data_IF_025606637109
#
_entry.id   IF_025606637109
#
_cell.length_a   1.000
_cell.length_b   1.000
_cell.length_c   1.000
_cell.angle_alpha   90.00
_cell.angle_beta   90.00
_cell.angle_gamma   90.00
#
_symmetry.space_group_name_H-M   'P 1'
#
loop_
_entity.id
_entity.type
_entity.pdbx_description
1 polymer ?
2 non-polymer ?
3 non-polymer ?
4 water ?
#
# COMPACT_ATOMS: atom_id res chain seq x y z
N UNK A 120 20.80 -2.40 5.73
CA UNK A 120 20.28 -1.04 5.48
C UNK A 120 21.10 -0.34 4.39
N UNK A 121 22.44 -0.46 4.47
CA UNK A 121 23.37 0.15 3.53
C UNK A 121 23.10 -0.32 2.10
N UNK A 122 22.94 -1.64 1.90
CA UNK A 122 22.68 -2.23 0.59
C UNK A 122 21.44 -1.62 -0.07
N UNK A 123 20.33 -1.50 0.70
CA UNK A 123 19.07 -0.91 0.24
C UNK A 123 19.24 0.58 -0.10
N UNK A 124 19.91 1.34 0.75
CA UNK A 124 20.14 2.78 0.51
C UNK A 124 20.91 2.97 -0.81
N UNK A 125 21.91 2.12 -1.06
CA UNK A 125 22.69 2.19 -2.29
C UNK A 125 21.84 1.86 -3.53
N UNK A 126 21.00 0.79 -3.47
CA UNK A 126 20.11 0.40 -4.57
C UNK A 126 19.12 1.52 -4.88
N UNK A 127 18.61 2.19 -3.84
CA UNK A 127 17.68 3.30 -4.02
C UNK A 127 18.34 4.50 -4.68
N UNK A 128 19.63 4.76 -4.39
CA UNK A 128 20.38 5.85 -5.01
C UNK A 128 20.56 5.56 -6.48
N UNK A 129 20.90 4.33 -6.82
CA UNK A 129 21.07 3.90 -8.20
C UNK A 129 19.75 4.03 -8.94
N UNK A 130 18.65 3.54 -8.32
CA UNK A 130 17.33 3.63 -8.94
C UNK A 130 16.93 5.09 -9.23
N UNK A 131 17.09 6.00 -8.27
CA UNK A 131 16.74 7.42 -8.47
C UNK A 131 17.56 8.01 -9.63
N UNK A 132 18.87 7.68 -9.68
CA UNK A 132 19.78 8.15 -10.71
C UNK A 132 19.32 7.68 -12.08
N UNK A 133 18.98 6.38 -12.23
CA UNK A 133 18.52 5.86 -13.52
C UNK A 133 17.19 6.49 -13.95
N UNK A 134 16.27 6.73 -13.00
CA UNK A 134 14.98 7.30 -13.32
C UNK A 134 15.10 8.77 -13.73
N UNK A 135 16.07 9.52 -13.15
CA UNK A 135 16.26 10.92 -13.54
C UNK A 135 16.66 11.05 -15.02
N UNK A 136 17.39 10.06 -15.55
CA UNK A 136 17.81 10.00 -16.95
C UNK A 136 16.60 9.81 -17.88
N UNK A 137 15.61 9.05 -17.43
CA UNK A 137 14.39 8.82 -18.19
C UNK A 137 13.59 10.13 -18.35
N UNK A 138 13.69 11.05 -17.38
CA UNK A 138 13.00 12.33 -17.45
C UNK A 138 13.55 13.22 -18.55
N UNK A 139 12.69 13.60 -19.50
CA UNK A 139 13.11 14.52 -20.55
C UNK A 139 13.59 15.86 -19.98
N UNK A 140 14.54 16.47 -20.66
CA UNK A 140 15.08 17.76 -20.27
C UNK A 140 14.02 18.87 -20.52
N UNK A 141 13.28 18.76 -21.63
CA UNK A 141 12.27 19.74 -22.00
C UNK A 141 10.84 19.20 -21.82
N UNK A 142 9.87 20.11 -21.78
CA UNK A 142 8.46 19.76 -21.70
C UNK A 142 7.96 19.53 -20.30
N UNK A 143 6.64 19.50 -20.15
CA UNK A 143 5.98 19.31 -18.87
C UNK A 143 4.79 18.37 -19.01
N UNK A 144 4.39 17.74 -17.89
CA UNK A 144 3.21 16.92 -17.82
C UNK A 144 2.16 17.82 -17.17
N UNK A 145 1.27 18.37 -17.98
CA UNK A 145 0.24 19.31 -17.54
C UNK A 145 -1.07 18.64 -17.18
N UNK A 146 -1.53 18.86 -15.93
CA UNK A 146 -2.77 18.31 -15.45
C UNK A 146 -3.57 19.43 -14.82
N UNK A 147 -4.84 19.58 -15.20
CA UNK A 147 -5.73 20.57 -14.59
C UNK A 147 -7.03 19.89 -14.15
N UNK A 148 -7.20 19.65 -12.85
CA UNK A 148 -8.37 18.91 -12.38
C UNK A 148 -9.03 19.56 -11.17
N UNK A 149 -10.35 19.34 -11.00
CA UNK A 149 -11.02 19.83 -9.80
C UNK A 149 -10.68 18.88 -8.64
N UNK A 150 -10.65 19.40 -7.41
CA UNK A 150 -10.43 18.57 -6.22
C UNK A 150 -11.59 17.59 -6.02
N UNK A 151 -12.83 18.05 -6.31
CA UNK A 151 -14.05 17.26 -6.14
C UNK A 151 -14.17 16.07 -7.14
N UNK A 152 -13.59 16.20 -8.34
CA UNK A 152 -13.61 15.14 -9.35
C UNK A 152 -12.16 14.72 -9.67
N UNK A 153 -11.28 14.68 -8.66
CA UNK A 153 -9.86 14.38 -8.88
C UNK A 153 -9.65 13.06 -9.64
N UNK A 154 -10.35 11.99 -9.25
CA UNK A 154 -10.21 10.69 -9.86
C UNK A 154 -10.56 10.69 -11.32
N UNK A 155 -11.79 11.05 -11.64
CA UNK A 155 -12.30 11.00 -12.99
C UNK A 155 -11.60 11.96 -13.92
N UNK A 156 -11.34 13.18 -13.45
CA UNK A 156 -10.69 14.17 -14.30
C UNK A 156 -9.24 13.80 -14.53
N UNK A 157 -8.53 13.26 -13.51
CA UNK A 157 -7.15 12.81 -13.72
C UNK A 157 -7.12 11.64 -14.67
N UNK A 158 -8.13 10.74 -14.58
CA UNK A 158 -8.25 9.60 -15.47
C UNK A 158 -8.32 10.08 -16.93
N UNK A 159 -9.24 11.02 -17.23
CA UNK A 159 -9.37 11.51 -18.59
C UNK A 159 -8.09 12.11 -19.14
N UNK A 160 -7.40 12.94 -18.35
CA UNK A 160 -6.20 13.60 -18.82
C UNK A 160 -4.97 12.68 -18.92
N UNK A 161 -4.74 11.85 -17.92
CA UNK A 161 -3.60 10.92 -17.92
C UNK A 161 -3.72 9.87 -19.02
N UNK A 162 -4.94 9.36 -19.29
CA UNK A 162 -5.12 8.33 -20.30
C UNK A 162 -5.04 8.85 -21.74
N UNK A 163 -5.04 10.18 -21.94
CA UNK A 163 -4.79 10.74 -23.27
C UNK A 163 -3.27 10.88 -23.51
N UNK A 164 -2.43 10.76 -22.46
CA UNK A 164 -0.99 10.90 -22.60
C UNK A 164 -0.31 9.61 -22.96
N UNK A 165 0.86 9.74 -23.58
CA UNK A 165 1.69 8.60 -23.93
C UNK A 165 2.58 8.31 -22.74
N UNK A 166 3.16 7.09 -22.66
CA UNK A 166 4.09 6.81 -21.56
C UNK A 166 5.21 7.83 -21.41
N UNK A 167 5.80 8.34 -22.52
CA UNK A 167 6.88 9.34 -22.41
C UNK A 167 6.44 10.66 -21.78
N UNK A 168 5.15 11.02 -21.94
CA UNK A 168 4.63 12.24 -21.33
C UNK A 168 4.64 12.20 -19.79
N UNK A 169 4.44 11.00 -19.22
CA UNK A 169 4.38 10.80 -17.77
C UNK A 169 5.70 10.97 -17.06
N UNK A 170 6.81 10.95 -17.80
CA UNK A 170 8.15 11.15 -17.23
C UNK A 170 8.53 12.63 -17.13
N UNK A 171 7.77 13.54 -17.74
CA UNK A 171 8.07 14.97 -17.75
C UNK A 171 7.77 15.67 -16.45
N UNK A 172 8.44 16.84 -16.19
CA UNK A 172 8.20 17.59 -14.96
C UNK A 172 6.73 17.95 -14.83
N UNK A 173 6.17 17.74 -13.65
CA UNK A 173 4.77 17.98 -13.43
C UNK A 173 4.41 19.44 -13.32
N UNK A 174 3.37 19.84 -14.06
CA UNK A 174 2.83 21.17 -13.99
C UNK A 174 1.34 20.97 -13.72
N UNK A 175 0.97 20.99 -12.44
CA UNK A 175 -0.39 20.71 -12.00
C UNK A 175 -1.11 21.94 -11.52
N UNK A 176 -2.41 22.00 -11.80
CA UNK A 176 -3.24 23.06 -11.32
C UNK A 176 -4.56 22.48 -10.88
N UNK A 177 -5.06 22.90 -9.71
CA UNK A 177 -6.40 22.53 -9.28
C UNK A 177 -7.36 23.58 -9.83
N UNK A 178 -8.44 23.14 -10.47
CA UNK A 178 -9.43 24.00 -11.11
C UNK A 178 -10.00 25.04 -10.13
N UNK A 179 -10.09 26.29 -10.59
CA UNK A 179 -10.54 27.41 -9.77
C UNK A 179 -9.54 27.87 -8.73
N UNK A 180 -8.34 27.25 -8.67
CA UNK A 180 -7.35 27.61 -7.65
C UNK A 180 -6.05 28.10 -8.21
N UNK A 181 -5.49 29.14 -7.57
CA UNK A 181 -4.23 29.72 -7.97
C UNK A 181 -3.03 28.83 -7.62
N UNK A 182 -2.95 28.38 -6.37
CA UNK A 182 -1.83 27.55 -5.94
C UNK A 182 -0.60 28.34 -5.56
N UNK A 183 0.13 27.90 -4.51
CA UNK A 183 1.34 28.58 -4.01
C UNK A 183 2.57 28.39 -4.92
N UNK A 184 2.90 27.14 -5.24
CA UNK A 184 4.01 26.81 -6.14
C UNK A 184 3.74 25.46 -6.80
N UNK A 185 4.25 25.27 -8.02
CA UNK A 185 4.00 24.05 -8.77
C UNK A 185 4.47 22.76 -8.09
N UNK A 186 5.62 22.82 -7.42
CA UNK A 186 6.17 21.64 -6.75
C UNK A 186 5.25 21.11 -5.67
N UNK A 187 4.67 22.03 -4.92
CA UNK A 187 3.75 21.72 -3.84
C UNK A 187 2.43 21.21 -4.35
N UNK A 188 1.92 21.83 -5.43
CA UNK A 188 0.66 21.37 -6.01
C UNK A 188 0.82 19.98 -6.64
N UNK A 189 1.99 19.68 -7.21
CA UNK A 189 2.24 18.37 -7.81
C UNK A 189 2.26 17.30 -6.70
N UNK A 190 2.91 17.61 -5.57
CA UNK A 190 2.99 16.75 -4.39
C UNK A 190 1.59 16.49 -3.83
N UNK A 191 0.77 17.53 -3.73
CA UNK A 191 -0.59 17.40 -3.24
C UNK A 191 -1.51 16.61 -4.16
N UNK A 192 -1.41 16.81 -5.49
CA UNK A 192 -2.24 16.07 -6.44
C UNK A 192 -1.87 14.58 -6.39
N UNK A 193 -0.56 14.28 -6.39
CA UNK A 193 -0.10 12.91 -6.44
C UNK A 193 -0.48 12.14 -5.18
N UNK A 194 -0.35 12.79 -4.00
CA UNK A 194 -0.77 12.23 -2.73
C UNK A 194 -2.29 12.02 -2.69
N UNK A 195 -3.07 13.06 -3.03
CA UNK A 195 -4.52 12.96 -2.98
C UNK A 195 -5.11 11.95 -3.94
N UNK A 196 -4.63 11.92 -5.19
CA UNK A 196 -5.15 11.00 -6.19
C UNK A 196 -4.76 9.55 -5.84
N UNK A 197 -3.49 9.31 -5.43
CA UNK A 197 -3.01 7.96 -5.08
C UNK A 197 -3.86 7.34 -3.98
N UNK A 198 -4.28 8.15 -3.02
CA UNK A 198 -5.13 7.67 -1.94
C UNK A 198 -6.57 7.57 -2.37
N UNK A 199 -7.06 8.54 -3.13
CA UNK A 199 -8.46 8.52 -3.61
C UNK A 199 -8.80 7.36 -4.56
N UNK A 200 -7.86 7.00 -5.47
CA UNK A 200 -8.11 5.91 -6.41
C UNK A 200 -8.27 4.53 -5.74
N UNK A 201 -7.84 4.39 -4.49
CA UNK A 201 -7.99 3.19 -3.69
C UNK A 201 -9.38 3.07 -3.02
N UNK A 202 -10.20 4.15 -3.06
CA UNK A 202 -11.52 4.16 -2.46
C UNK A 202 -12.43 3.13 -3.12
N UNK A 203 -13.01 2.21 -2.34
CA UNK A 203 -13.94 1.21 -2.92
C UNK A 203 -15.09 1.75 -3.77
N UNK A 204 -15.45 3.01 -3.55
CA UNK A 204 -16.51 3.70 -4.29
C UNK A 204 -16.30 3.62 -5.80
N UNK A 205 -15.04 3.73 -6.26
CA UNK A 205 -14.77 3.67 -7.70
C UNK A 205 -14.82 2.26 -8.32
N UNK A 206 -15.08 1.24 -7.52
CA UNK A 206 -15.26 -0.11 -8.02
C UNK A 206 -14.02 -0.89 -8.43
N UNK A 207 -12.81 -0.38 -8.12
CA UNK A 207 -11.58 -1.08 -8.50
C UNK A 207 -11.04 -1.93 -7.39
N UNK A 208 -11.02 -1.41 -6.17
CA UNK A 208 -10.47 -2.10 -5.02
C UNK A 208 -11.50 -2.19 -3.90
N UNK A 209 -11.26 -3.06 -2.94
CA UNK A 209 -12.17 -3.23 -1.80
C UNK A 209 -11.39 -3.80 -0.63
N UNK A 210 -11.93 -3.67 0.60
CA UNK A 210 -11.27 -4.26 1.76
C UNK A 210 -11.70 -5.71 1.90
N UNK A 211 -10.76 -6.59 2.29
CA UNK A 211 -11.10 -8.00 2.47
C UNK A 211 -12.14 -8.17 3.58
N UNK A 212 -13.07 -9.11 3.41
CA UNK A 212 -14.09 -9.39 4.42
C UNK A 212 -13.43 -10.04 5.65
N UNK A 213 -12.49 -10.97 5.40
CA UNK A 213 -11.73 -11.72 6.42
C UNK A 213 -10.70 -10.82 7.11
N UNK A 214 -9.97 -10.01 6.33
CA UNK A 214 -9.01 -9.09 6.89
C UNK A 214 -9.42 -7.66 6.58
N UNK A 215 -10.14 -7.05 7.51
CA UNK A 215 -10.74 -5.72 7.44
C UNK A 215 -9.74 -4.56 7.10
N UNK A 216 -8.43 -4.77 7.28
CA UNK A 216 -7.43 -3.74 6.96
C UNK A 216 -6.76 -3.95 5.58
N UNK A 217 -6.93 -5.12 4.97
CA UNK A 217 -6.28 -5.43 3.71
C UNK A 217 -7.03 -4.93 2.47
N UNK A 218 -6.33 -4.18 1.61
CA UNK A 218 -6.92 -3.74 0.36
C UNK A 218 -6.61 -4.77 -0.73
N UNK A 219 -7.59 -5.06 -1.60
CA UNK A 219 -7.43 -6.01 -2.69
C UNK A 219 -8.21 -5.55 -3.90
N UNK A 220 -7.93 -6.14 -5.07
CA UNK A 220 -8.68 -5.83 -6.27
C UNK A 220 -10.12 -6.38 -6.12
N UNK A 221 -11.12 -5.63 -6.57
CA UNK A 221 -12.51 -6.08 -6.54
C UNK A 221 -12.67 -7.10 -7.68
N UNK A 222 -12.92 -8.41 -7.40
CA UNK A 222 -13.09 -9.38 -8.49
C UNK A 222 -14.28 -9.14 -9.42
N UNK A 223 -15.30 -8.42 -8.98
CA UNK A 223 -16.48 -8.09 -9.78
C UNK A 223 -16.36 -6.70 -10.45
N UNK A 224 -15.14 -6.15 -10.56
CA UNK A 224 -14.94 -4.83 -11.12
C UNK A 224 -15.52 -4.67 -12.53
N UNK A 225 -15.73 -5.79 -13.25
CA UNK A 225 -16.27 -5.79 -14.60
C UNK A 225 -17.70 -5.26 -14.71
N UNK A 226 -18.39 -5.01 -13.59
CA UNK A 226 -19.71 -4.36 -13.64
C UNK A 226 -19.60 -2.96 -14.35
N UNK A 227 -18.40 -2.32 -14.27
CA UNK A 227 -18.06 -1.12 -15.03
C UNK A 227 -17.32 -1.68 -16.24
N UNK A 228 -17.92 -1.59 -17.44
CA UNK A 228 -17.28 -2.18 -18.63
C UNK A 228 -15.92 -1.60 -19.01
N UNK A 229 -15.63 -0.37 -18.58
CA UNK A 229 -14.34 0.27 -18.83
C UNK A 229 -13.32 -0.03 -17.73
N UNK A 230 -13.59 -0.98 -16.81
CA UNK A 230 -12.73 -1.22 -15.65
C UNK A 230 -11.25 -1.43 -16.00
N UNK A 231 -10.92 -2.09 -17.10
CA UNK A 231 -9.52 -2.36 -17.45
C UNK A 231 -8.73 -1.11 -17.76
N UNK A 232 -9.35 -0.15 -18.43
CA UNK A 232 -8.71 1.13 -18.70
C UNK A 232 -8.49 1.88 -17.39
N UNK A 233 -9.40 1.75 -16.41
CA UNK A 233 -9.22 2.36 -15.10
C UNK A 233 -8.07 1.74 -14.32
N UNK A 234 -7.92 0.39 -14.36
CA UNK A 234 -6.79 -0.28 -13.69
C UNK A 234 -5.49 0.14 -14.35
N UNK A 235 -5.48 0.29 -15.69
CA UNK A 235 -4.30 0.77 -16.43
C UNK A 235 -3.88 2.15 -15.91
N UNK A 236 -4.86 3.04 -15.76
CA UNK A 236 -4.69 4.35 -15.20
C UNK A 236 -4.09 4.32 -13.76
N UNK A 237 -4.63 3.46 -12.87
CA UNK A 237 -4.11 3.34 -11.49
C UNK A 237 -2.64 2.87 -11.51
N UNK A 238 -2.31 1.96 -12.43
CA UNK A 238 -0.95 1.47 -12.60
C UNK A 238 0.00 2.60 -12.98
N UNK A 239 -0.46 3.46 -13.92
CA UNK A 239 0.29 4.65 -14.33
C UNK A 239 0.54 5.56 -13.14
N UNK A 240 -0.48 5.79 -12.31
CA UNK A 240 -0.35 6.63 -11.11
C UNK A 240 0.58 6.03 -10.08
N UNK A 241 0.50 4.71 -9.84
CA UNK A 241 1.44 4.06 -8.92
C UNK A 241 2.89 4.18 -9.45
N UNK A 242 3.05 4.09 -10.77
CA UNK A 242 4.33 4.26 -11.41
C UNK A 242 4.86 5.67 -11.24
N UNK A 243 3.95 6.68 -11.39
CA UNK A 243 4.27 8.09 -11.22
C UNK A 243 4.63 8.41 -9.75
N UNK A 244 4.00 7.74 -8.77
CA UNK A 244 4.35 7.92 -7.36
C UNK A 244 5.78 7.42 -7.14
N UNK A 245 6.13 6.23 -7.68
CA UNK A 245 7.49 5.67 -7.57
C UNK A 245 8.49 6.63 -8.21
N UNK A 246 8.18 7.09 -9.43
CA UNK A 246 9.01 8.02 -10.17
C UNK A 246 9.32 9.30 -9.38
N UNK A 247 8.32 9.88 -8.69
CA UNK A 247 8.56 11.11 -7.93
C UNK A 247 8.89 10.88 -6.43
N UNK A 248 9.32 9.66 -6.10
CA UNK A 248 9.76 9.29 -4.77
C UNK A 248 8.73 9.30 -3.66
N UNK A 249 7.47 8.96 -3.98
CA UNK A 249 6.41 8.89 -2.96
C UNK A 249 6.31 7.47 -2.44
N UNK A 250 6.28 7.30 -1.12
CA UNK A 250 6.15 5.99 -0.48
C UNK A 250 4.78 5.94 0.14
N UNK A 251 3.83 5.31 -0.53
CA UNK A 251 2.43 5.21 -0.11
C UNK A 251 2.06 3.81 0.45
N UNK A 252 1.52 3.79 1.68
CA UNK A 252 1.07 2.57 2.35
C UNK A 252 -0.35 2.32 1.87
N UNK A 253 -0.48 1.73 0.69
CA UNK A 253 -1.78 1.52 0.08
C UNK A 253 -2.65 0.53 0.80
N UNK A 254 -2.04 -0.41 1.52
CA UNK A 254 -2.81 -1.42 2.25
C UNK A 254 -2.89 -2.77 1.54
N UNK A 255 -2.24 -2.91 0.38
CA UNK A 255 -2.19 -4.18 -0.33
C UNK A 255 -1.30 -5.16 0.45
N UNK A 256 -1.39 -6.45 0.13
CA UNK A 256 -0.55 -7.45 0.78
C UNK A 256 0.86 -7.39 0.17
N UNK A 257 1.87 -7.95 0.86
CA UNK A 257 3.23 -7.98 0.30
C UNK A 257 3.28 -8.75 -1.03
N UNK A 258 2.68 -9.97 -1.14
CA UNK A 258 2.67 -10.64 -2.45
C UNK A 258 2.01 -9.85 -3.58
N UNK A 259 1.02 -8.96 -3.30
CA UNK A 259 0.43 -8.10 -4.33
C UNK A 259 1.53 -7.17 -4.88
N UNK A 260 2.25 -6.50 -3.95
CA UNK A 260 3.33 -5.60 -4.31
C UNK A 260 4.45 -6.31 -5.05
N UNK A 261 4.80 -7.54 -4.63
CA UNK A 261 5.84 -8.29 -5.32
C UNK A 261 5.45 -8.64 -6.73
N UNK A 262 4.18 -9.00 -6.97
CA UNK A 262 3.75 -9.29 -8.33
C UNK A 262 3.83 -8.05 -9.21
N UNK A 263 3.44 -6.89 -8.65
CA UNK A 263 3.51 -5.63 -9.37
C UNK A 263 4.96 -5.26 -9.69
N UNK A 264 5.89 -5.51 -8.76
CA UNK A 264 7.30 -5.18 -8.96
C UNK A 264 8.12 -6.30 -9.61
N UNK A 265 7.44 -7.19 -10.35
CA UNK A 265 8.04 -8.28 -11.09
C UNK A 265 8.74 -9.41 -10.35
N UNK A 266 8.29 -9.71 -9.15
CA UNK A 266 8.84 -10.81 -8.38
C UNK A 266 7.89 -11.99 -8.47
N UNK A 267 8.46 -13.19 -8.57
CA UNK A 267 7.66 -14.41 -8.65
C UNK A 267 6.92 -14.66 -7.33
N UNK A 268 5.68 -15.15 -7.40
CA UNK A 268 4.91 -15.52 -6.22
C UNK A 268 5.46 -16.86 -5.73
N UNK A 269 5.60 -17.03 -4.41
CA UNK A 269 6.13 -18.27 -3.84
C UNK A 269 5.04 -19.05 -3.12
N UNK A 270 5.28 -20.36 -2.87
CA UNK A 270 4.39 -21.18 -2.07
C UNK A 270 4.28 -20.60 -0.64
N UNK A 271 5.39 -20.02 -0.12
CA UNK A 271 5.43 -19.35 1.19
C UNK A 271 4.35 -18.27 1.28
N UNK A 272 4.12 -17.52 0.18
CA UNK A 272 3.09 -16.48 0.09
C UNK A 272 1.67 -17.01 0.19
N UNK A 273 1.46 -18.31 -0.10
CA UNK A 273 0.12 -18.88 -0.03
C UNK A 273 -0.38 -19.14 1.37
N UNK A 274 0.51 -19.12 2.38
CA UNK A 274 0.16 -19.38 3.78
C UNK A 274 -1.07 -18.57 4.25
N UNK A 275 -1.05 -17.24 4.04
CA UNK A 275 -2.16 -16.40 4.49
C UNK A 275 -3.30 -16.31 3.48
N UNK A 276 -3.02 -16.45 2.17
CA UNK A 276 -4.03 -16.42 1.10
C UNK A 276 -5.01 -17.62 1.18
N UNK A 277 -4.48 -18.83 1.41
CA UNK A 277 -5.31 -20.03 1.45
C UNK A 277 -4.54 -21.08 2.30
N UNK A 278 -4.72 -21.03 3.64
CA UNK A 278 -3.93 -21.89 4.53
C UNK A 278 -4.07 -23.40 4.29
N UNK A 279 -5.26 -23.88 3.93
CA UNK A 279 -5.46 -25.32 3.69
C UNK A 279 -4.76 -25.75 2.41
N UNK A 280 -4.85 -24.93 1.37
CA UNK A 280 -4.21 -25.19 0.09
C UNK A 280 -2.69 -25.17 0.27
N UNK A 281 -2.17 -24.22 1.03
CA UNK A 281 -0.76 -24.11 1.33
C UNK A 281 -0.20 -25.42 1.94
N UNK A 282 -0.89 -25.94 2.98
CA UNK A 282 -0.48 -27.20 3.64
C UNK A 282 -0.51 -28.36 2.68
N UNK A 283 -1.53 -28.42 1.82
CA UNK A 283 -1.67 -29.50 0.82
C UNK A 283 -0.54 -29.46 -0.20
N UNK A 284 -0.19 -28.28 -0.69
CA UNK A 284 0.86 -28.12 -1.69
C UNK A 284 2.23 -28.38 -1.07
N UNK A 285 2.45 -27.96 0.19
CA UNK A 285 3.71 -28.22 0.89
C UNK A 285 3.85 -29.77 1.06
N UNK A 286 2.74 -30.42 1.41
CA UNK A 286 2.68 -31.88 1.53
C UNK A 286 3.05 -32.57 0.22
N UNK A 287 2.55 -32.06 -0.94
CA UNK A 287 2.87 -32.63 -2.25
C UNK A 287 4.39 -32.58 -2.51
N UNK A 288 4.98 -31.42 -2.29
CA UNK A 288 6.40 -31.20 -2.52
C UNK A 288 7.31 -32.02 -1.60
N UNK A 289 6.92 -32.20 -0.36
CA UNK A 289 7.77 -32.81 0.66
C UNK A 289 7.61 -34.30 0.85
N UNK A 290 6.62 -34.91 0.22
CA UNK A 290 6.33 -36.34 0.44
C UNK A 290 6.05 -37.05 -0.88
N UNK A 291 6.28 -38.37 -0.93
CA UNK A 291 5.93 -39.18 -2.10
C UNK A 291 4.40 -39.28 -2.20
N UNK A 292 3.79 -38.70 -3.26
CA UNK A 292 2.33 -38.63 -3.47
C UNK A 292 1.74 -39.83 -4.21
N UNK A 293 2.59 -40.73 -4.74
CA UNK A 293 2.18 -41.84 -5.60
C UNK A 293 1.08 -42.72 -5.04
N UNK A 294 -0.03 -42.76 -5.76
CA UNK A 294 -1.19 -43.55 -5.38
C UNK A 294 -2.03 -42.98 -4.23
N UNK A 295 -1.67 -41.77 -3.74
CA UNK A 295 -2.40 -41.10 -2.66
C UNK A 295 -3.06 -39.85 -3.29
N UNK A 296 -2.24 -38.97 -3.92
CA UNK A 296 -2.79 -37.82 -4.61
C UNK A 296 -3.30 -38.28 -5.99
N UNK A 297 -4.60 -38.13 -6.24
CA UNK A 297 -5.20 -38.51 -7.52
C UNK A 297 -5.65 -37.21 -8.17
N UNK A 298 -4.72 -36.55 -8.83
CA UNK A 298 -4.96 -35.26 -9.46
C UNK A 298 -4.37 -35.17 -10.84
N UNK A 299 -4.88 -34.22 -11.65
CA UNK A 299 -4.36 -33.88 -12.97
C UNK A 299 -3.97 -32.35 -13.01
N UNK A 300 -3.44 -31.86 -14.15
CA UNK A 300 -3.10 -30.45 -14.31
C UNK A 300 -4.34 -29.61 -14.67
N UNK A 301 -5.47 -29.95 -14.09
CA UNK A 301 -6.73 -29.24 -14.24
C UNK A 301 -7.24 -28.95 -12.84
N UNK A 302 -7.61 -27.71 -12.58
CA UNK A 302 -8.13 -27.27 -11.28
C UNK A 302 -9.55 -26.79 -11.49
N UNK A 303 -10.44 -27.08 -10.55
CA UNK A 303 -11.80 -26.60 -10.68
C UNK A 303 -12.11 -25.60 -9.59
N UNK A 304 -12.88 -24.59 -9.94
CA UNK A 304 -13.27 -23.55 -9.01
C UNK A 304 -14.67 -23.09 -9.35
N UNK A 305 -15.41 -22.62 -8.35
CA UNK A 305 -16.77 -22.14 -8.58
C UNK A 305 -16.73 -20.64 -8.72
N UNK A 306 -16.91 -20.14 -9.94
CA UNK A 306 -17.01 -18.72 -10.18
C UNK A 306 -18.46 -18.37 -10.52
N UNK A 307 -19.11 -17.58 -9.65
CA UNK A 307 -20.47 -17.06 -9.83
C UNK A 307 -21.54 -18.13 -10.08
N UNK A 308 -21.43 -19.27 -9.36
CA UNK A 308 -22.39 -20.38 -9.45
C UNK A 308 -22.10 -21.42 -10.51
N UNK A 309 -21.03 -21.24 -11.29
CA UNK A 309 -20.67 -22.19 -12.34
C UNK A 309 -19.29 -22.80 -12.03
N UNK A 310 -19.13 -24.11 -12.24
CA UNK A 310 -17.85 -24.77 -12.00
C UNK A 310 -16.96 -24.65 -13.23
N UNK A 311 -15.84 -23.97 -13.08
CA UNK A 311 -14.89 -23.77 -14.16
C UNK A 311 -13.80 -24.80 -14.03
N UNK A 312 -13.53 -25.54 -15.09
CA UNK A 312 -12.43 -26.50 -15.12
C UNK A 312 -11.31 -25.79 -15.84
N UNK A 313 -10.25 -25.39 -15.14
CA UNK A 313 -9.13 -24.66 -15.73
C UNK A 313 -7.88 -25.53 -15.85
N UNK A 314 -7.38 -25.72 -17.08
CA UNK A 314 -6.16 -26.46 -17.30
C UNK A 314 -4.95 -25.56 -17.05
N UNK A 315 -4.09 -25.96 -16.12
CA UNK A 315 -2.87 -25.22 -15.78
C UNK A 315 -1.89 -25.13 -16.95
N UNK A 316 -1.93 -26.09 -17.85
CA UNK A 316 -1.05 -26.14 -19.03
C UNK A 316 -1.77 -26.92 -20.16
N UNK A 317 -1.28 -26.85 -21.42
CA UNK A 317 -1.94 -27.58 -22.51
C UNK A 317 -2.10 -29.08 -22.24
N UNK A 318 -3.27 -29.63 -22.57
CA UNK A 318 -3.60 -31.03 -22.33
C UNK A 318 -3.67 -31.42 -20.82
N UNK A 319 -3.73 -30.44 -19.94
CA UNK A 319 -3.74 -30.63 -18.49
C UNK A 319 -4.69 -31.68 -17.93
N UNK A 320 -5.90 -31.75 -18.48
CA UNK A 320 -6.93 -32.71 -18.07
C UNK A 320 -6.46 -34.16 -18.20
N UNK A 321 -5.54 -34.43 -19.14
CA UNK A 321 -5.06 -35.78 -19.39
C UNK A 321 -3.69 -36.06 -18.83
N UNK A 322 -3.11 -35.14 -18.03
CA UNK A 322 -1.78 -35.31 -17.44
C UNK A 322 -1.90 -35.48 -15.93
N UNK A 323 -1.65 -36.70 -15.43
CA UNK A 323 -1.71 -36.89 -13.97
C UNK A 323 -0.52 -36.24 -13.27
N UNK A 324 -0.73 -35.78 -12.04
CA UNK A 324 0.35 -35.24 -11.24
C UNK A 324 1.09 -36.47 -10.65
N UNK A 325 2.40 -36.49 -10.77
CA UNK A 325 3.24 -37.59 -10.30
C UNK A 325 4.55 -37.00 -9.71
N UNK A 326 5.45 -37.85 -9.24
CA UNK A 326 6.71 -37.40 -8.65
C UNK A 326 7.59 -36.55 -9.59
N UNK A 327 7.60 -36.86 -10.89
CA UNK A 327 8.42 -36.15 -11.87
C UNK A 327 7.88 -34.73 -12.19
N UNK A 328 6.55 -34.56 -12.24
CA UNK A 328 5.98 -33.28 -12.65
C UNK A 328 5.31 -32.48 -11.49
N UNK A 329 5.36 -32.99 -10.25
CA UNK A 329 4.71 -32.29 -9.11
C UNK A 329 5.28 -30.89 -8.80
N UNK A 330 6.57 -30.64 -9.02
CA UNK A 330 7.14 -29.31 -8.76
C UNK A 330 6.54 -28.26 -9.71
N UNK A 331 6.34 -28.65 -10.98
CA UNK A 331 5.73 -27.79 -11.99
C UNK A 331 4.24 -27.60 -11.68
N UNK A 332 3.56 -28.65 -11.22
CA UNK A 332 2.16 -28.59 -10.84
C UNK A 332 1.97 -27.59 -9.72
N UNK A 333 2.81 -27.67 -8.66
CA UNK A 333 2.69 -26.77 -7.53
C UNK A 333 2.98 -25.29 -7.95
N UNK A 334 4.02 -25.07 -8.78
CA UNK A 334 4.34 -23.73 -9.25
C UNK A 334 3.17 -23.13 -10.07
N UNK A 335 2.64 -23.88 -11.03
CA UNK A 335 1.53 -23.40 -11.86
C UNK A 335 0.28 -23.14 -10.99
N UNK A 336 0.03 -24.04 -10.01
CA UNK A 336 -1.12 -23.93 -9.12
C UNK A 336 -1.02 -22.65 -8.29
N UNK A 337 0.17 -22.38 -7.71
CA UNK A 337 0.40 -21.19 -6.88
C UNK A 337 0.14 -19.91 -7.71
N UNK A 338 0.63 -19.85 -8.97
CA UNK A 338 0.43 -18.67 -9.82
C UNK A 338 -1.03 -18.44 -10.14
N UNK A 339 -1.75 -19.52 -10.49
CA UNK A 339 -3.17 -19.44 -10.83
C UNK A 339 -3.99 -19.03 -9.61
N UNK A 340 -3.77 -19.69 -8.46
CA UNK A 340 -4.55 -19.38 -7.25
C UNK A 340 -4.42 -17.90 -6.83
N UNK A 341 -3.20 -17.41 -6.85
CA UNK A 341 -2.88 -16.05 -6.46
C UNK A 341 -3.68 -14.97 -7.24
N UNK A 342 -3.83 -15.13 -8.56
CA UNK A 342 -4.55 -14.16 -9.38
C UNK A 342 -5.97 -14.61 -9.76
N UNK A 343 -6.48 -15.71 -9.16
CA UNK A 343 -7.78 -16.25 -9.53
C UNK A 343 -8.92 -15.21 -9.43
N UNK A 344 -9.59 -14.98 -10.53
CA UNK A 344 -10.69 -14.03 -10.64
C UNK A 344 -10.30 -12.58 -10.88
N UNK A 345 -9.00 -12.27 -10.78
CA UNK A 345 -8.50 -10.91 -10.96
C UNK A 345 -7.34 -10.83 -11.98
N UNK A 346 -7.24 -11.82 -12.88
CA UNK A 346 -6.19 -11.89 -13.88
C UNK A 346 -6.14 -10.64 -14.79
N UNK A 347 -7.26 -10.27 -15.39
CA UNK A 347 -7.32 -9.12 -16.31
C UNK A 347 -7.03 -7.81 -15.63
N UNK A 348 -7.55 -7.61 -14.42
CA UNK A 348 -7.36 -6.40 -13.64
C UNK A 348 -5.91 -6.19 -13.30
N UNK A 349 -5.26 -7.26 -12.80
CA UNK A 349 -3.87 -7.22 -12.42
C UNK A 349 -2.96 -6.94 -13.61
N UNK A 350 -3.24 -7.56 -14.75
CA UNK A 350 -2.48 -7.39 -15.98
C UNK A 350 -2.56 -5.92 -16.48
N UNK A 351 -3.75 -5.29 -16.35
CA UNK A 351 -3.93 -3.89 -16.76
C UNK A 351 -3.15 -2.98 -15.84
N UNK A 352 -3.21 -3.23 -14.52
CA UNK A 352 -2.46 -2.47 -13.50
C UNK A 352 -0.92 -2.58 -13.73
N UNK A 353 -0.43 -3.80 -14.00
CA UNK A 353 0.99 -4.06 -14.28
C UNK A 353 1.43 -3.32 -15.57
N UNK A 354 0.58 -3.34 -16.59
CA UNK A 354 0.87 -2.66 -17.85
C UNK A 354 1.00 -1.14 -17.65
N UNK A 355 0.09 -0.55 -16.87
CA UNK A 355 0.17 0.87 -16.58
C UNK A 355 1.42 1.23 -15.81
N UNK A 356 1.77 0.36 -14.84
CA UNK A 356 2.91 0.58 -13.99
C UNK A 356 4.23 0.48 -14.79
N UNK A 357 4.33 -0.50 -15.64
CA UNK A 357 5.55 -0.72 -16.45
C UNK A 357 5.74 0.32 -17.55
N UNK A 358 4.74 1.15 -17.81
CA UNK A 358 4.88 2.27 -18.74
C UNK A 358 5.63 3.44 -18.08
N UNK A 359 5.69 3.49 -16.73
CA UNK A 359 6.40 4.55 -16.03
C UNK A 359 7.72 4.00 -15.46
N UNK A 360 7.68 2.80 -14.88
CA UNK A 360 8.85 2.22 -14.22
C UNK A 360 9.27 0.97 -14.96
N UNK A 361 10.44 1.01 -15.64
CA UNK A 361 10.89 -0.19 -16.37
C UNK A 361 11.15 -1.32 -15.39
N UNK A 362 10.67 -2.51 -15.72
CA UNK A 362 10.82 -3.69 -14.88
C UNK A 362 12.31 -3.99 -14.60
N UNK A 363 13.16 -3.86 -15.64
CA UNK A 363 14.59 -4.17 -15.49
C UNK A 363 15.26 -3.36 -14.36
N UNK A 364 14.76 -2.15 -14.08
CA UNK A 364 15.31 -1.30 -13.03
C UNK A 364 15.04 -1.79 -11.59
N UNK A 365 14.17 -2.78 -11.41
CA UNK A 365 13.80 -3.25 -10.08
C UNK A 365 14.33 -4.66 -9.75
N UNK A 366 14.93 -5.38 -10.72
CA UNK A 366 15.40 -6.76 -10.54
C UNK A 366 16.40 -6.95 -9.38
N UNK A 367 17.15 -5.91 -9.09
CA UNK A 367 18.15 -5.84 -8.04
C UNK A 367 17.56 -5.94 -6.62
N UNK A 368 16.34 -5.43 -6.42
CA UNK A 368 15.71 -5.41 -5.11
C UNK A 368 15.14 -6.78 -4.73
N UNK A 369 15.43 -7.25 -3.51
CA UNK A 369 14.88 -8.52 -3.05
C UNK A 369 13.59 -8.31 -2.24
N UNK A 370 12.88 -9.41 -1.92
CA UNK A 370 11.60 -9.43 -1.19
C UNK A 370 11.64 -8.65 0.12
N UNK A 371 12.70 -8.86 0.92
CA UNK A 371 12.89 -8.20 2.21
C UNK A 371 12.98 -6.68 2.06
N UNK A 372 13.72 -6.24 1.03
CA UNK A 372 13.91 -4.83 0.73
C UNK A 372 12.59 -4.19 0.29
N UNK A 373 11.79 -4.91 -0.52
CA UNK A 373 10.50 -4.39 -0.97
C UNK A 373 9.57 -4.18 0.21
N UNK A 374 9.58 -5.12 1.16
CA UNK A 374 8.78 -5.06 2.38
C UNK A 374 9.10 -3.80 3.19
N UNK A 375 10.41 -3.49 3.38
CA UNK A 375 10.84 -2.30 4.12
C UNK A 375 10.44 -1.04 3.39
N UNK A 376 10.55 -1.02 2.06
CA UNK A 376 10.19 0.17 1.29
C UNK A 376 8.69 0.52 1.40
N UNK A 377 7.79 -0.44 1.17
CA UNK A 377 6.36 -0.11 1.16
C UNK A 377 5.76 0.04 2.56
N UNK A 378 6.12 -0.86 3.46
CA UNK A 378 5.53 -0.87 4.78
C UNK A 378 6.32 -0.12 5.86
N UNK A 379 7.56 0.29 5.56
CA UNK A 379 8.37 1.05 6.52
C UNK A 379 8.99 0.17 7.59
N UNK A 380 9.41 0.78 8.72
CA UNK A 380 10.05 0.02 9.82
C UNK A 380 9.13 -1.08 10.39
N UNK A 381 9.71 -2.26 10.64
CA UNK A 381 8.98 -3.41 11.15
C UNK A 381 8.31 -3.23 12.50
N UNK A 382 8.80 -2.28 13.31
CA UNK A 382 8.21 -2.04 14.64
C UNK A 382 8.12 -0.53 14.91
N UNK A 383 7.07 -0.12 15.61
CA UNK A 383 6.90 1.26 16.02
C UNK A 383 7.59 1.40 17.37
N UNK A 384 8.70 2.13 17.40
CA UNK A 384 9.52 2.33 18.59
C UNK A 384 9.08 3.58 19.35
N UNK A 385 8.66 3.43 20.62
CA UNK A 385 8.22 4.54 21.47
C UNK A 385 9.37 5.52 21.81
N UNK A 386 10.64 5.04 21.84
CA UNK A 386 11.77 5.94 22.11
C UNK A 386 12.01 6.87 20.93
N UNK A 387 12.11 6.32 19.72
CA UNK A 387 12.30 7.14 18.54
C UNK A 387 11.09 8.10 18.33
N UNK A 388 9.89 7.64 18.67
CA UNK A 388 8.69 8.43 18.57
C UNK A 388 8.75 9.62 19.51
N UNK A 389 9.01 9.39 20.83
CA UNK A 389 9.01 10.50 21.79
C UNK A 389 10.11 11.54 21.62
N UNK A 390 11.33 11.15 21.18
CA UNK A 390 12.39 12.15 21.00
C UNK A 390 12.19 13.01 19.73
N UNK A 391 11.25 12.59 18.84
CA UNK A 391 10.94 13.29 17.58
C UNK A 391 9.51 13.87 17.57
N UNK A 392 9.00 14.23 18.73
CA UNK A 392 7.66 14.81 18.89
C UNK A 392 7.78 16.26 19.35
N UNK A 393 6.97 17.14 18.72
CA UNK A 393 6.87 18.56 19.05
C UNK A 393 5.79 18.74 20.09
N UNK A 394 6.04 19.56 21.10
CA UNK A 394 5.04 19.84 22.14
C UNK A 394 4.43 21.25 22.02
N UNK A 395 3.09 21.35 22.03
CA UNK A 395 2.39 22.64 21.94
C UNK A 395 1.49 22.81 23.15
N UNK A 396 1.68 23.88 23.92
CA UNK A 396 0.92 24.21 25.14
C UNK A 396 1.07 23.17 26.26
N UNK A 397 2.15 22.38 26.22
CA UNK A 397 2.55 21.47 27.28
C UNK A 397 4.08 21.40 27.28
N UNK A 398 4.66 21.20 28.45
CA UNK A 398 6.10 21.14 28.61
C UNK A 398 6.62 19.70 28.66
N UNK A 399 7.94 19.51 28.40
CA UNK A 399 8.54 18.19 28.47
C UNK A 399 8.30 17.43 29.76
N UNK A 400 8.33 18.12 30.88
CA UNK A 400 8.17 17.50 32.19
C UNK A 400 6.73 17.51 32.72
N UNK A 401 5.74 17.88 31.89
CA UNK A 401 4.35 17.90 32.35
C UNK A 401 3.73 16.50 32.48
N UNK A 402 2.68 16.40 33.28
CA UNK A 402 1.94 15.18 33.56
C UNK A 402 1.31 14.68 32.30
N UNK A 403 0.71 15.57 31.47
CA UNK A 403 0.03 15.12 30.26
C UNK A 403 0.99 14.41 29.29
N UNK A 404 2.23 14.91 29.16
CA UNK A 404 3.24 14.33 28.27
C UNK A 404 3.76 13.02 28.85
N UNK A 405 4.04 13.01 30.18
CA UNK A 405 4.47 11.81 30.87
C UNK A 405 3.41 10.68 30.73
N UNK A 406 2.14 11.01 30.96
CA UNK A 406 1.04 10.04 30.85
C UNK A 406 0.83 9.57 29.44
N UNK A 407 1.00 10.49 28.46
CA UNK A 407 0.89 10.08 27.05
C UNK A 407 1.94 9.02 26.70
N UNK A 408 3.23 9.25 27.04
CA UNK A 408 4.28 8.30 26.69
C UNK A 408 4.20 7.02 27.49
N UNK A 409 3.68 7.08 28.73
CA UNK A 409 3.47 5.89 29.54
C UNK A 409 2.39 5.00 28.88
N UNK A 410 1.34 5.61 28.28
CA UNK A 410 0.30 4.87 27.59
C UNK A 410 0.85 4.25 26.31
N UNK A 411 1.60 5.01 25.52
CA UNK A 411 2.20 4.50 24.28
C UNK A 411 3.18 3.36 24.54
N UNK A 412 3.98 3.48 25.59
CA UNK A 412 4.89 2.42 26.02
C UNK A 412 4.09 1.12 26.35
N UNK A 413 2.95 1.22 27.07
CA UNK A 413 2.15 0.04 27.37
C UNK A 413 1.52 -0.52 26.10
N UNK A 414 1.14 0.34 25.14
CA UNK A 414 0.51 -0.10 23.91
C UNK A 414 1.35 -1.11 23.16
N UNK A 415 0.70 -2.17 22.67
CA UNK A 415 1.38 -3.19 21.90
C UNK A 415 1.54 -2.70 20.45
N UNK A 416 2.17 -3.52 19.54
CA UNK A 416 2.35 -3.07 18.15
C UNK A 416 1.04 -2.70 17.48
N UNK A 417 -0.02 -3.52 17.69
CA UNK A 417 -1.35 -3.23 17.12
C UNK A 417 -1.91 -1.87 17.58
N UNK A 418 -1.91 -1.62 18.90
CA UNK A 418 -2.41 -0.36 19.42
C UNK A 418 -1.56 0.83 18.94
N UNK A 419 -0.21 0.70 18.89
CA UNK A 419 0.64 1.78 18.39
C UNK A 419 0.34 2.10 16.94
N UNK A 420 0.04 1.07 16.13
CA UNK A 420 -0.31 1.31 14.71
C UNK A 420 -1.64 2.04 14.63
N UNK A 421 -2.62 1.67 15.47
CA UNK A 421 -3.91 2.35 15.51
C UNK A 421 -3.74 3.81 15.89
N UNK A 422 -2.87 4.07 16.89
CA UNK A 422 -2.56 5.43 17.34
C UNK A 422 -1.90 6.24 16.23
N UNK A 423 -0.86 5.69 15.60
CA UNK A 423 -0.16 6.37 14.51
C UNK A 423 -1.12 6.66 13.35
N UNK A 424 -1.99 5.70 12.99
CA UNK A 424 -2.97 5.89 11.90
C UNK A 424 -3.98 6.98 12.27
N UNK A 425 -4.45 6.97 13.52
CA UNK A 425 -5.38 7.97 14.04
C UNK A 425 -4.82 9.38 13.91
N UNK A 426 -3.56 9.60 14.32
CA UNK A 426 -2.97 10.93 14.28
C UNK A 426 -2.42 11.36 12.90
N UNK A 427 -1.87 10.43 12.11
CA UNK A 427 -1.20 10.80 10.86
C UNK A 427 -1.88 10.39 9.56
N UNK A 428 -2.78 9.42 9.62
CA UNK A 428 -3.42 8.89 8.43
C UNK A 428 -2.79 7.59 7.95
N UNK A 429 -1.66 7.19 8.54
CA UNK A 429 -0.96 6.00 8.16
C UNK A 429 -0.23 5.40 9.34
N UNK A 430 -0.09 4.07 9.34
CA UNK A 430 0.66 3.34 10.36
C UNK A 430 2.09 2.98 9.83
N UNK A 431 2.54 3.59 8.73
CA UNK A 431 3.83 3.31 8.13
C UNK A 431 4.88 4.25 8.75
N UNK A 432 5.94 3.68 9.36
CA UNK A 432 6.99 4.52 9.95
C UNK A 432 8.07 4.64 8.92
N UNK A 433 8.46 5.86 8.52
CA UNK A 433 9.55 5.98 7.52
C UNK A 433 10.81 5.21 7.91
N UNK A 434 11.62 4.82 6.93
CA UNK A 434 12.83 4.07 7.20
C UNK A 434 13.84 4.83 8.08
N UNK A 435 13.77 6.16 8.09
CA UNK A 435 14.62 6.98 8.96
C UNK A 435 13.97 7.31 10.33
N UNK A 436 12.81 6.72 10.59
CA UNK A 436 12.11 6.93 11.83
C UNK A 436 11.23 8.15 11.83
N UNK A 437 10.80 8.54 13.03
CA UNK A 437 9.87 9.64 13.29
C UNK A 437 10.40 11.04 12.98
N UNK A 438 11.73 11.18 12.88
CA UNK A 438 12.31 12.48 12.50
C UNK A 438 11.96 12.82 11.03
N UNK A 439 11.65 11.80 10.21
CA UNK A 439 11.29 11.91 8.80
C UNK A 439 9.76 11.87 8.56
N UNK A 440 8.94 12.01 9.62
CA UNK A 440 7.49 12.00 9.50
C UNK A 440 7.04 13.19 8.64
N UNK A 441 6.07 12.95 7.76
CA UNK A 441 5.60 13.99 6.86
C UNK A 441 4.11 14.22 6.93
N UNK A 442 3.75 15.49 6.77
CA UNK A 442 2.36 15.94 6.77
C UNK A 442 1.90 16.20 5.35
N UNK A 443 0.97 17.17 5.20
CA UNK A 443 0.43 17.50 3.88
C UNK A 443 1.44 18.26 3.00
N UNK A 444 1.97 19.40 3.48
CA UNK A 444 2.93 20.23 2.73
C UNK A 444 4.29 19.56 2.52
N UNK A 445 4.86 18.98 3.58
CA UNK A 445 6.16 18.34 3.52
C UNK A 445 6.52 17.74 4.86
N UNK A 446 7.68 18.09 5.44
CA UNK A 446 8.04 17.51 6.75
C UNK A 446 7.22 18.04 7.90
N UNK A 447 6.64 17.13 8.70
CA UNK A 447 5.83 17.56 9.86
C UNK A 447 6.02 16.55 10.98
N UNK A 448 6.71 16.95 12.06
CA UNK A 448 6.91 16.05 13.18
C UNK A 448 5.58 15.79 13.88
N UNK A 449 5.46 14.60 14.48
CA UNK A 449 4.32 14.22 15.33
C UNK A 449 4.19 15.29 16.44
N UNK A 450 2.96 15.77 16.69
CA UNK A 450 2.75 16.86 17.63
C UNK A 450 1.69 16.59 18.69
N UNK A 451 2.03 16.86 19.95
CA UNK A 451 1.08 16.72 21.04
C UNK A 451 0.69 18.14 21.38
N UNK A 452 -0.59 18.46 21.26
CA UNK A 452 -1.08 19.79 21.57
C UNK A 452 -2.09 19.70 22.71
N UNK A 453 -1.74 20.20 23.90
CA UNK A 453 -2.67 20.23 25.00
C UNK A 453 -3.69 21.37 24.76
N UNK A 454 -4.98 21.00 24.56
CA UNK A 454 -6.01 22.01 24.31
C UNK A 454 -6.81 22.32 25.56
N UNK A 455 -7.45 23.50 25.56
CA UNK A 455 -8.31 23.91 26.66
C UNK A 455 -9.70 23.41 26.27
N UNK A 456 -10.05 22.17 26.65
CA UNK A 456 -11.34 21.58 26.31
C UNK A 456 -11.91 20.73 27.49
N UNK A 457 -13.18 20.26 27.38
CA UNK A 457 -13.80 19.43 28.42
C UNK A 457 -13.01 18.12 28.54
N UNK A 458 -12.65 17.73 29.77
CA UNK A 458 -11.86 16.51 30.00
C UNK A 458 -12.63 15.21 29.79
N UNK A 459 -13.89 15.27 29.37
CA UNK A 459 -14.63 14.07 29.02
C UNK A 459 -14.59 13.80 27.50
N UNK A 460 -14.11 14.78 26.70
CA UNK A 460 -13.94 14.63 25.26
C UNK A 460 -12.78 13.69 25.00
N UNK A 461 -12.83 13.01 23.87
CA UNK A 461 -11.76 12.13 23.44
C UNK A 461 -10.67 12.98 22.79
N UNK A 462 -9.42 12.46 22.68
CA UNK A 462 -8.40 13.18 21.91
C UNK A 462 -8.85 13.36 20.44
N UNK A 463 -8.49 14.48 19.84
CA UNK A 463 -8.88 14.80 18.47
C UNK A 463 -7.65 14.83 17.57
N UNK A 464 -7.75 14.24 16.37
CA UNK A 464 -6.61 14.22 15.45
C UNK A 464 -6.76 15.17 14.27
N UNK A 465 -5.61 15.68 13.79
CA UNK A 465 -5.54 16.57 12.64
C UNK A 465 -4.43 15.99 11.76
N UNK A 466 -4.77 14.95 11.00
CA UNK A 466 -3.86 14.17 10.16
C UNK A 466 -3.04 14.99 9.17
N UNK A 467 -3.48 16.21 8.87
CA UNK A 467 -2.76 17.11 7.97
C UNK A 467 -1.42 17.50 8.60
N UNK A 468 -1.45 17.82 9.88
CA UNK A 468 -0.28 18.28 10.62
C UNK A 468 0.27 17.24 11.60
N UNK A 469 -0.13 15.95 11.48
CA UNK A 469 0.31 14.84 12.35
C UNK A 469 0.16 15.24 13.82
N UNK A 470 -0.98 15.84 14.14
CA UNK A 470 -1.20 16.44 15.45
C UNK A 470 -2.36 15.83 16.27
N UNK A 471 -2.14 15.69 17.58
CA UNK A 471 -3.15 15.18 18.46
C UNK A 471 -3.47 16.25 19.50
N UNK A 472 -4.76 16.55 19.67
CA UNK A 472 -5.22 17.54 20.60
C UNK A 472 -5.72 16.83 21.83
N UNK A 473 -5.15 17.16 22.98
CA UNK A 473 -5.50 16.48 24.20
C UNK A 473 -5.99 17.42 25.28
N UNK A 474 -7.18 17.12 25.84
CA UNK A 474 -7.66 17.89 27.00
C UNK A 474 -6.80 17.66 28.24
N UNK A 475 -6.84 18.56 29.24
CA UNK A 475 -6.04 18.36 30.45
C UNK A 475 -6.58 17.27 31.40
N UNK A 476 -6.51 15.99 31.01
CA UNK A 476 -7.00 14.86 31.83
C UNK A 476 -6.39 14.86 33.22
N UNK A 477 -7.22 14.58 34.22
CA UNK A 477 -6.91 14.61 35.64
C UNK A 477 -6.00 13.49 36.13
N UNK A 478 -5.94 12.38 35.39
CA UNK A 478 -5.10 11.25 35.82
C UNK A 478 -4.56 10.49 34.62
N UNK A 479 -3.52 9.64 34.86
CA UNK A 479 -2.96 8.77 33.81
C UNK A 479 -4.07 7.82 33.34
N UNK A 480 -4.79 7.20 34.28
CA UNK A 480 -5.84 6.24 33.93
C UNK A 480 -6.90 6.83 33.00
N UNK A 481 -7.29 8.09 33.24
CA UNK A 481 -8.25 8.76 32.38
C UNK A 481 -7.68 8.98 30.97
N UNK A 482 -6.41 9.45 30.88
CA UNK A 482 -5.78 9.64 29.56
C UNK A 482 -5.70 8.32 28.80
N UNK A 483 -5.26 7.28 29.51
CA UNK A 483 -5.11 5.94 28.97
C UNK A 483 -6.42 5.41 28.36
N UNK A 484 -7.52 5.47 29.13
CA UNK A 484 -8.83 5.00 28.61
C UNK A 484 -9.36 5.83 27.46
N UNK A 485 -9.28 7.18 27.55
CA UNK A 485 -9.78 8.08 26.51
C UNK A 485 -9.03 7.89 25.21
N UNK A 486 -7.69 7.73 25.30
CA UNK A 486 -6.86 7.47 24.12
C UNK A 486 -7.25 6.13 23.52
N UNK A 487 -7.41 5.08 24.35
CA UNK A 487 -7.83 3.80 23.82
C UNK A 487 -9.22 3.87 23.13
N UNK A 488 -10.19 4.55 23.75
CA UNK A 488 -11.54 4.72 23.17
C UNK A 488 -11.46 5.43 21.83
N UNK A 489 -10.64 6.51 21.77
CA UNK A 489 -10.48 7.25 20.53
C UNK A 489 -9.87 6.44 19.38
N UNK A 490 -8.93 5.53 19.69
CA UNK A 490 -8.28 4.77 18.60
C UNK A 490 -8.99 3.43 18.30
N UNK A 491 -10.09 3.09 19.01
CA UNK A 491 -10.86 1.85 18.80
C UNK A 491 -11.46 1.76 17.40
N UNK A 492 -11.76 0.53 16.95
CA UNK A 492 -12.49 0.24 15.71
C UNK A 492 -11.85 0.85 14.43
X LIG B 1 7.04 2.78 -3.80
X LIG B 1 9.27 2.80 -4.34
X LIG B 1 8.07 1.95 -4.03
X LIG B 1 3.50 1.43 -3.13
X LIG B 1 -1.83 3.60 -4.33
X LIG B 1 1.08 2.00 -3.25
X LIG B 1 2.39 2.34 -3.66
X LIG B 1 1.57 4.26 -4.95
X LIG B 1 8.01 0.43 -4.00
X LIG B 1 9.43 5.42 -4.39
X LIG B 1 2.62 3.46 -4.48
X LIG B 1 5.07 0.75 -5.00
X LIG B 1 12.04 0.40 -5.25
X LIG B 1 4.16 0.92 -6.24
X LIG B 1 11.78 -1.09 -5.55
X LIG B 1 7.53 3.98 -3.87
X LIG B 1 8.80 4.05 -4.22
X LIG B 1 5.67 2.52 -3.31
X LIG B 1 10.59 2.28 -4.77
X LIG B 1 4.76 1.62 -3.85
X LIG B 1 0.07 2.84 -3.66
X LIG B 1 0.29 3.91 -4.51
X LIG B 1 -1.26 2.66 -3.33
X LIG B 1 5.40 3.24 -2.32
X LIG B 1 -0.87 4.57 -4.84
X LIG B 1 11.49 3.05 -5.10
X LIG B 1 10.76 0.94 -4.86
X LIG C 1 6.70 23.52 -22.60
X LIG C 1 6.57 22.40 -23.61
X LIG C 1 6.26 23.06 -21.13
X LIG C 1 8.23 23.98 -22.50
X LIG C 1 5.77 24.71 -23.12
#
# INVERSE_FOLDING_TARGET
GPDLPEGYEQRTTQQGQVYFLHTQTGVSTWHDPRVPRDLSNINCEELGPLPPGWEIRNTATGRVYFVDHNNRTTQFTDPRLSANLHLVLNRQNQLKDQQQQQVVSLCPDDTECLTVPRYKRDLVQKLKILRQELSQQQPQAGHCRIEVSREEIFEESYRQVMKMRPKDLWKRLMIKFRGEEGLDYGGVAREWLYLLSHEMLNPYYGLFQYSRDDIYTLQINPDSAVNPEHLSYFHFVGRIMGMAVFHGHYIDGGFTLPFYKQLLGKSITLDDMELVDPDLHNSLVWILENDITGVLDHTFCVEHNAYGEIIQHELKPNGKSIPVNEENKKEYVRLYVNWRFLRGIEAQFLALQKGFNEVIPQHLLKTFDEKELELIICGLGKIDVNDWKVNTRLKHCTPDSNIVKWFWKAVEFFDEERRARLLQFVTGSSRVPLQGFKALQGAAGPRLFTIHQIDACTNNLPKAHTCFNRIDIPPYESYEKLYEKLLTAIEETCGFAVE
TJQ C1 C2 C3 C12 C15 C16 C17 C19 C20 C22 C23 C24 C25 C26 C27 N4 C5 C6 C7 N8 C9 C10 O11 O13 O14 O18 O21
PO4 P O1 O2 O3 O4
#
